data_IF_478374998164
#
_entry.id   IF_478374998164
#
_cell.length_a   1.000
_cell.length_b   1.000
_cell.length_c   1.000
_cell.angle_alpha   90.00
_cell.angle_beta   90.00
_cell.angle_gamma   90.00
#
_symmetry.space_group_name_H-M   'P 1'
#
loop_
_entity.id
_entity.type
_entity.pdbx_description
1 polymer ?
#
# COMPACT_ATOMS: atom_id res chain seq x y z
N UNK A 1 30.34 -33.37 -10.66
CA UNK A 1 30.21 -31.73 -10.84
C UNK A 1 28.98 -31.64 -9.55
N UNK A 2 29.04 -30.88 -7.85
CA UNK A 2 27.95 -31.04 -7.26
C UNK A 2 26.93 -30.17 -8.12
N UNK A 3 25.54 -30.38 -8.43
CA UNK A 3 24.45 -29.55 -8.71
C UNK A 3 23.92 -28.47 -7.62
N UNK A 4 24.58 -27.35 -7.58
CA UNK A 4 23.92 -26.25 -6.93
C UNK A 4 22.71 -25.61 -6.72
N UNK A 5 21.69 -26.58 -6.18
CA UNK A 5 20.88 -26.19 -5.61
C UNK A 5 20.76 -24.31 -5.45
N UNK A 6 20.19 -23.41 -6.01
CA UNK A 6 20.02 -22.57 -5.51
C UNK A 6 18.64 -21.79 -4.97
N UNK A 7 18.27 -20.76 -4.52
CA UNK A 7 17.19 -20.42 -3.79
C UNK A 7 16.70 -19.24 -4.89
N UNK A 8 15.37 -19.24 -5.26
CA UNK A 8 14.66 -17.76 -5.82
C UNK A 8 12.91 -17.91 -5.22
N UNK A 9 12.62 -16.71 -5.02
CA UNK A 9 11.87 -16.03 -4.57
C UNK A 9 11.13 -17.20 -3.09
N UNK A 10 12.03 -17.47 -2.16
CA UNK A 10 11.92 -18.65 -1.11
C UNK A 10 11.39 -19.66 -1.42
N UNK A 11 12.00 -20.42 -2.82
CA UNK A 11 11.86 -21.64 -3.00
C UNK A 11 13.29 -22.19 -3.58
N UNK A 12 13.50 -23.19 -2.61
CA UNK A 12 15.20 -24.08 -3.50
C UNK A 12 14.55 -24.51 -4.74
N UNK A 13 15.39 -24.40 -5.92
CA UNK A 13 15.64 -25.20 -7.22
C UNK A 13 16.95 -25.31 -7.80
N UNK A 14 16.80 -25.91 -9.14
CA UNK A 14 17.67 -27.05 -9.31
C UNK A 14 19.19 -26.43 -10.16
N UNK A 15 19.00 -24.96 -9.84
CA UNK A 15 20.44 -23.88 -10.87
C UNK A 15 19.57 -23.46 -12.29
N UNK A 16 18.88 -24.19 -12.66
CA UNK A 16 18.59 -24.10 -14.06
C UNK A 16 17.07 -23.55 -14.30
N UNK A 17 16.49 -22.22 -15.48
CA UNK A 17 16.29 -21.44 -15.72
C UNK A 17 15.10 -21.38 -15.85
N UNK A 18 14.80 -23.21 -16.21
CA UNK A 18 13.25 -23.38 -16.33
C UNK A 18 12.38 -23.59 -15.05
N UNK A 19 13.24 -24.40 -13.88
CA UNK A 19 13.18 -24.60 -12.28
C UNK A 19 12.00 -23.09 -12.14
N UNK A 20 13.27 -21.78 -12.62
CA UNK A 20 12.49 -20.73 -12.69
C UNK A 20 11.32 -19.94 -13.11
N UNK A 21 11.29 -20.37 -14.38
CA UNK A 21 9.99 -20.38 -15.05
C UNK A 21 8.65 -21.12 -14.17
N UNK A 22 8.95 -21.81 -14.14
CA UNK A 22 8.06 -22.92 -13.18
C UNK A 22 7.38 -22.34 -12.17
N UNK A 23 8.34 -21.86 -11.21
CA UNK A 23 8.48 -21.14 -9.35
C UNK A 23 7.06 -19.71 -10.19
N UNK A 24 7.75 -19.13 -10.85
CA UNK A 24 7.19 -18.04 -11.70
C UNK A 24 5.72 -18.16 -12.12
N UNK A 25 5.57 -19.35 -12.96
CA UNK A 25 4.28 -19.19 -13.07
C UNK A 25 3.26 -19.91 -12.22
N UNK A 26 3.93 -20.61 -10.98
CA UNK A 26 2.96 -21.44 -10.09
C UNK A 26 2.58 -20.19 -9.18
N UNK A 27 3.57 -19.30 -9.11
CA UNK A 27 2.85 -17.91 -8.16
C UNK A 27 1.84 -17.10 -8.82
N UNK A 28 2.06 -16.81 -10.49
CA UNK A 28 0.86 -16.33 -10.83
C UNK A 28 -0.05 -16.75 -10.71
N UNK A 29 -0.44 -18.39 -11.19
CA UNK A 29 -1.87 -19.12 -10.73
C UNK A 29 -2.29 -18.74 -9.44
N UNK A 30 -1.43 -19.18 -8.61
CA UNK A 30 -1.82 -19.02 -7.04
C UNK A 30 -3.13 -17.25 -6.74
N UNK A 31 -1.72 -16.31 -7.31
CA UNK A 31 -2.31 -14.89 -7.10
C UNK A 31 -3.42 -14.50 -7.82
N UNK A 32 -3.56 -15.58 -9.06
CA UNK A 32 -4.74 -15.13 -10.26
C UNK A 32 -5.76 -15.99 -9.14
N UNK A 33 -5.84 -17.12 -8.98
CA UNK A 33 -6.84 -18.00 -8.39
C UNK A 33 -7.23 -16.82 -6.85
N UNK A 34 -5.95 -16.59 -5.76
CA UNK A 34 -6.68 -15.54 -4.84
C UNK A 34 -7.50 -14.40 -5.42
N UNK A 35 -7.32 -13.50 -6.55
CA UNK A 35 -8.21 -12.58 -6.76
C UNK A 35 -9.47 -12.97 -7.60
N UNK A 36 -9.79 -13.84 -8.19
CA UNK A 36 -10.70 -14.99 -8.27
C UNK A 36 -12.05 -15.02 -7.11
N UNK A 37 -11.02 -16.14 -6.29
CA UNK A 37 -11.79 -16.50 -4.74
C UNK A 37 -11.91 -14.69 -4.50
N UNK A 38 -11.32 -13.90 -3.86
CA UNK A 38 -11.58 -12.30 -3.17
C UNK A 38 -12.97 -11.94 -4.23
N UNK A 39 -12.85 -12.22 -5.62
CA UNK A 39 -13.86 -11.06 -6.06
C UNK A 39 -15.23 -11.92 -6.39
N UNK A 40 -14.91 -13.58 -6.50
CA UNK A 40 -16.39 -14.35 -6.57
C UNK A 40 -16.97 -14.00 -4.74
N UNK A 41 -16.28 -14.05 -3.40
CA UNK A 41 -16.87 -13.63 -2.26
C UNK A 41 -16.99 -12.03 -2.24
N UNK A 42 -17.03 -11.46 -2.92
CA UNK A 42 -17.27 -9.75 -2.97
C UNK A 42 -16.11 -8.87 -1.99
N UNK A 43 -15.28 -9.74 -1.83
CA UNK A 43 -14.56 -8.81 -0.22
C UNK A 43 -13.13 -8.49 -1.15
N UNK A 44 -13.14 -8.34 -2.40
CA UNK A 44 -11.68 -7.89 -3.81
C UNK A 44 -11.88 -6.53 -3.15
N UNK A 45 -11.14 -5.57 -2.71
CA UNK A 45 -10.97 -4.34 -2.62
C UNK A 45 -10.02 -4.14 -3.46
N UNK A 46 -10.34 -2.16 -4.08
CA UNK A 46 -9.48 -2.05 -5.01
C UNK A 46 -8.98 -1.14 -4.33
N UNK A 47 -7.34 -0.64 -4.40
CA UNK A 47 -6.67 0.41 -3.60
C UNK A 47 -7.14 1.58 -4.20
N UNK A 48 -7.01 3.01 -3.63
CA UNK A 48 -6.94 4.44 -4.28
C UNK A 48 -6.64 4.49 -5.47
N UNK A 49 -7.42 5.02 -6.16
CA UNK A 49 -7.53 5.50 -7.96
C UNK A 49 -6.58 6.32 -8.06
N UNK A 50 -5.89 5.82 -8.91
CA UNK A 50 -4.58 6.66 -8.93
C UNK A 50 -4.00 8.39 -9.15
N UNK A 51 -5.68 8.68 -9.65
CA UNK A 51 -5.67 10.18 -9.52
C UNK A 51 -5.72 10.87 -8.49
N UNK A 52 -6.38 10.09 -7.34
CA UNK A 52 -6.50 10.36 -5.81
C UNK A 52 -5.44 10.29 -5.45
N UNK A 53 -4.44 9.24 -5.76
CA UNK A 53 -2.82 9.01 -4.69
C UNK A 53 -2.33 9.79 -5.24
N UNK A 54 -2.11 10.23 -6.92
CA UNK A 54 -1.39 11.38 -6.68
C UNK A 54 -1.61 12.33 -6.52
N UNK A 55 -2.90 12.94 -6.27
CA UNK A 55 -2.94 14.04 -5.68
C UNK A 55 -2.70 14.25 -4.12
N UNK A 56 -2.79 13.18 -3.60
CA UNK A 56 -2.35 13.06 -1.97
C UNK A 56 -1.14 13.21 -1.95
N UNK A 57 -0.25 11.91 -2.80
CA UNK A 57 1.21 12.35 -2.40
C UNK A 57 1.81 13.49 -3.26
N UNK A 58 1.23 14.36 -3.72
CA UNK A 58 1.43 16.12 -4.26
C UNK A 58 1.11 16.72 -2.63
N UNK A 59 0.23 16.73 -2.18
CA UNK A 59 -0.35 17.12 -0.70
C UNK A 59 0.01 17.51 0.51
N UNK A 60 0.62 16.05 0.58
CA UNK A 60 1.83 15.27 1.45
C UNK A 60 3.43 15.14 1.24
N UNK A 61 3.72 15.98 -0.34
CA UNK A 61 4.77 15.91 -0.53
C UNK A 61 5.69 14.71 -0.59
N UNK A 62 4.84 13.92 -0.88
CA UNK A 62 5.48 12.48 -0.93
C UNK A 62 6.38 12.30 0.13
N UNK A 63 5.30 12.95 1.71
CA UNK A 63 6.74 12.62 2.56
C UNK A 63 5.23 12.00 4.08
N UNK A 64 5.93 10.80 4.68
CA UNK A 64 6.11 9.95 5.75
C UNK A 64 5.54 11.07 6.53
N UNK A 65 4.24 11.17 7.25
CA UNK A 65 3.92 11.67 8.78
C UNK A 65 4.09 11.48 9.88
N UNK A 66 4.97 10.32 10.20
CA UNK A 66 5.33 9.81 11.42
C UNK A 66 7.12 9.97 11.32
N UNK A 67 7.72 9.39 9.88
CA UNK A 67 9.02 9.78 10.46
C UNK A 67 9.64 10.67 9.24
N UNK A 68 8.90 11.19 8.87
CA UNK A 68 9.08 12.63 7.60
C UNK A 68 10.15 11.51 6.24
N UNK A 69 10.00 10.30 6.58
CA UNK A 69 11.01 9.82 5.12
C UNK A 69 10.36 10.06 3.74
N UNK A 70 10.54 10.78 2.81
CA UNK A 70 10.89 11.26 1.46
C UNK A 70 10.70 10.19 0.23
N UNK A 71 9.86 10.45 -0.67
CA UNK A 71 9.64 10.14 -2.04
C UNK A 71 9.13 9.17 -2.18
N UNK A 72 8.31 9.21 -3.87
CA UNK A 72 7.35 8.72 -3.78
C UNK A 72 6.91 6.87 -4.03
N UNK A 73 8.13 6.41 -4.36
CA UNK A 73 8.77 5.50 -4.09
C UNK A 73 8.79 4.53 -2.80
N UNK A 74 9.09 5.00 -1.44
CA UNK A 74 9.28 5.26 -0.05
C UNK A 74 8.18 5.36 0.66
N UNK A 75 6.93 6.10 0.33
CA UNK A 75 5.51 5.90 0.77
C UNK A 75 4.90 5.14 0.20
N UNK A 76 3.25 5.35 0.88
CA UNK A 76 2.69 4.91 0.39
C UNK A 76 1.17 5.83 1.10
N UNK A 77 -0.62 5.64 0.84
CA UNK A 77 -1.45 5.90 1.13
C UNK A 77 -2.13 5.08 1.88
N UNK A 78 -2.31 5.32 3.07
CA UNK A 78 -3.20 4.85 4.12
C UNK A 78 -4.10 5.52 4.07
N UNK A 79 -5.38 4.29 4.21
CA UNK A 79 -6.50 5.12 4.53
C UNK A 79 -6.90 5.00 6.43
N UNK A 80 -7.09 5.91 6.79
CA UNK A 80 -7.16 6.38 8.25
C UNK A 80 -8.49 5.44 8.81
N UNK A 81 -10.08 4.95 8.49
CA UNK A 81 -10.91 4.90 8.68
C UNK A 81 -10.63 3.66 7.00
N UNK A 82 -10.48 2.31 8.12
CA UNK A 82 -10.66 1.48 6.68
C UNK A 82 -11.91 1.02 6.01
N UNK A 83 -11.38 0.67 4.94
CA UNK A 83 -12.31 0.18 3.46
C UNK A 83 -13.19 -0.42 4.36
N UNK A 84 -13.20 -1.51 4.86
CA UNK A 84 -13.92 -2.37 5.46
C UNK A 84 -14.98 -1.67 6.40
N UNK A 85 -14.44 -0.77 6.84
CA UNK A 85 -15.57 0.16 8.17
C UNK A 85 -15.99 1.21 7.58
N UNK A 86 -16.18 1.36 5.57
CA UNK A 86 -16.29 2.37 5.09
C UNK A 86 -15.95 3.56 4.80
N UNK A 87 -14.67 3.51 4.82
CA UNK A 87 -13.93 4.48 4.93
C UNK A 87 -13.61 4.91 3.33
N UNK A 88 -13.87 6.34 3.06
CA UNK A 88 -13.60 6.74 1.32
C UNK A 88 -12.32 7.54 0.91
N UNK A 89 -12.51 6.96 -0.48
CA UNK A 89 -10.94 7.88 -1.24
C UNK A 89 -10.84 8.87 -0.88
N UNK A 90 -11.55 9.81 0.14
CA UNK A 90 -11.48 11.18 0.15
C UNK A 90 -9.98 12.05 0.63
N UNK A 91 -9.66 13.12 0.31
CA UNK A 91 -8.49 13.62 0.78
C UNK A 91 -8.62 13.60 2.65
N UNK A 92 -9.36 14.20 3.57
CA UNK A 92 -9.32 13.82 4.84
C UNK A 92 -9.19 11.80 5.52
N UNK A 93 -9.34 11.13 4.63
CA UNK A 93 -9.24 10.04 5.04
C UNK A 93 -8.18 9.10 4.76
N UNK A 94 -7.34 9.98 4.17
CA UNK A 94 -6.25 9.40 3.43
C UNK A 94 -4.63 10.59 3.71
N UNK A 95 -3.74 9.67 4.32
CA UNK A 95 -2.78 10.21 4.47
C UNK A 95 -1.31 9.58 3.80
N UNK A 96 -0.11 10.05 3.59
CA UNK A 96 0.90 9.61 3.16
C UNK A 96 2.02 9.13 4.16
N UNK A 97 2.15 7.60 4.54
CA UNK A 97 3.21 6.97 5.23
C UNK A 97 4.23 5.88 4.59
N UNK A 98 5.51 5.64 5.23
CA UNK A 98 6.41 4.89 4.75
C UNK A 98 5.69 3.43 5.24
N UNK A 99 6.67 2.39 4.79
CA UNK A 99 5.98 1.10 5.19
C UNK A 99 6.08 0.47 6.25
N UNK A 100 7.08 0.89 7.69
CA UNK A 100 7.48 0.99 8.01
C UNK A 100 6.92 1.37 9.61
N UNK A 101 5.93 2.50 9.42
CA UNK A 101 5.23 3.76 10.08
C UNK A 101 3.28 2.51 9.21
N UNK A 102 3.36 2.20 8.17
CA UNK A 102 2.28 1.86 8.58
C UNK A 102 1.88 0.37 8.94
N UNK A 103 3.10 -0.60 8.73
CA UNK A 103 2.47 -1.98 9.71
C UNK A 103 2.45 -1.53 11.31
N UNK A 104 2.81 -0.38 11.81
CA UNK A 104 3.27 0.34 13.14
C UNK A 104 1.63 0.55 13.60
N UNK A 105 1.22 1.34 12.58
CA UNK A 105 -0.34 1.95 12.73
C UNK A 105 -1.30 1.02 12.77
N UNK A 106 -1.42 -0.10 11.62
CA UNK A 106 -2.08 -1.56 11.91
C UNK A 106 -1.99 -2.63 12.96
N UNK A 107 -1.19 -2.46 13.83
CA UNK A 107 -1.14 -2.84 14.73
C UNK A 107 -1.80 -2.08 16.25
N UNK A 108 -2.23 -1.09 15.83
CA UNK A 108 -2.89 -0.26 16.84
C UNK A 108 -3.30 0.97 16.53
N UNK A 109 -4.79 0.74 15.48
CA UNK A 109 -5.69 1.19 14.95
C UNK A 109 -6.16 2.58 15.61
N UNK A 110 -6.68 2.17 16.61
CA UNK A 110 -7.45 2.89 17.90
C UNK A 110 -6.63 4.30 18.39
N UNK A 111 -5.60 3.46 18.35
CA UNK A 111 -4.63 4.56 18.58
C UNK A 111 -4.35 5.89 18.10
N UNK A 112 -3.86 5.67 17.19
CA UNK A 112 -3.71 6.41 15.69
C UNK A 112 -4.91 7.32 14.68
N UNK A 113 -5.89 6.37 14.54
CA UNK A 113 -6.93 7.34 13.94
C UNK A 113 -7.44 8.74 14.14
N UNK A 114 -7.53 9.21 15.29
CA UNK A 114 -7.74 10.72 15.57
C UNK A 114 -7.07 11.61 15.36
N UNK A 115 -5.45 11.40 15.72
CA UNK A 115 -4.29 11.77 15.60
C UNK A 115 -4.12 11.89 13.49
N UNK A 116 -3.97 10.80 13.16
CA UNK A 116 -4.17 11.00 12.07
C UNK A 116 -5.24 11.63 11.03
N UNK A 117 -6.10 11.44 11.38
CA UNK A 117 -7.77 12.50 10.85
C UNK A 117 -7.70 13.40 10.76
N UNK A 118 -7.07 14.33 12.41
CA UNK A 118 -6.85 15.37 12.53
C UNK A 118 -5.65 15.84 11.37
N UNK A 119 -4.53 15.37 11.40
CA UNK A 119 -3.32 15.56 10.13
C UNK A 119 -3.96 15.75 8.23
N UNK A 120 -5.01 14.94 8.07
CA UNK A 120 -5.25 15.03 7.01
C UNK A 120 -6.09 15.64 6.88
N UNK A 121 -6.85 15.97 7.80
CA UNK A 121 -7.73 17.41 7.69
C UNK A 121 -7.33 18.42 7.85
N UNK A 122 -6.12 18.58 8.79
CA UNK A 122 -5.76 20.45 8.13
C UNK A 122 -4.54 20.42 7.20
N UNK A 123 -3.81 19.35 6.50
CA UNK A 123 -3.30 19.42 4.93
C UNK A 123 -4.54 19.17 4.13
N UNK A 124 -5.18 19.38 3.98
CA UNK A 124 -6.41 19.26 3.25
C UNK A 124 -6.91 20.62 3.24
N UNK A 125 -6.78 21.07 4.13
CA UNK A 125 -7.46 22.64 4.39
C UNK A 125 -6.61 23.20 3.36
N UNK A 126 -5.17 22.87 3.85
CA UNK A 126 -3.89 24.07 3.26
C UNK A 126 -3.76 23.79 2.18
N UNK A 127 -4.23 22.25 1.85
CA UNK A 127 -3.93 22.34 -0.12
C UNK A 127 -5.07 22.97 -0.59
N UNK A 128 -6.36 23.26 -0.29
CA UNK A 128 -7.83 23.56 -1.13
C UNK A 128 -7.30 25.19 -0.87
N UNK A 129 -6.88 25.82 0.23
CA UNK A 129 -6.31 27.77 -0.16
C UNK A 129 -5.30 27.85 -1.03
N UNK A 130 -3.95 26.74 -1.19
CA UNK A 130 -3.40 26.97 -2.42
C UNK A 130 -3.53 26.74 -3.65
N UNK A 131 -4.86 26.22 -3.96
CA UNK A 131 -4.79 26.01 -4.84
C UNK A 131 -5.89 27.19 -5.61
N UNK A 132 -6.18 27.84 -4.92
CA UNK A 132 -7.62 29.06 -5.27
C UNK A 132 -6.67 30.26 -5.18
N UNK A 133 -6.13 30.26 -5.51
CA UNK A 133 -4.28 31.57 -5.54
C UNK A 133 -3.99 31.30 -7.41
#
# INVERSE_FOLDING_TARGET
MRDEYGVYRNKTFCGDSRCKEIIDSRKFDRNRRKKESKKAKGVLHRGVRSRVRNRILRRDNAECVFCGLRGPGNVQIHHIVPVSEGGKDIGENLITICSDDHNMVHLDMDRYEKFLLEIAIRRENEHSGREKL
#
